data_IF_623228541682
#
_entry.id   IF_623228541682
#
_cell.length_a   1.000
_cell.length_b   1.000
_cell.length_c   1.000
_cell.angle_alpha   90.00
_cell.angle_beta   90.00
_cell.angle_gamma   90.00
#
_symmetry.space_group_name_H-M   'P 1'
#
loop_
_entity.id
_entity.type
_entity.pdbx_description
1 polymer ?
#
# COMPACT_ATOMS: atom_id res chain seq x y z
N UNK A 1 0.85 -25.77 -17.26
CA UNK A 1 -0.41 -24.74 -16.01
C UNK A 1 0.46 -23.38 -16.96
N UNK A 2 -0.12 -22.49 -17.65
CA UNK A 2 0.40 -21.09 -17.88
C UNK A 2 0.40 -20.41 -16.75
N UNK A 3 0.97 -20.05 -16.28
CA UNK A 3 1.29 -18.90 -14.53
C UNK A 3 0.64 -17.95 -15.32
N UNK A 4 -0.58 -17.86 -14.46
CA UNK A 4 -1.50 -16.58 -14.77
C UNK A 4 -0.77 -15.49 -13.81
N UNK A 5 0.03 -14.90 -14.34
CA UNK A 5 0.00 -13.72 -12.56
C UNK A 5 -1.16 -12.54 -12.40
N UNK A 6 -1.98 -12.86 -11.51
CA UNK A 6 -2.71 -11.51 -11.19
C UNK A 6 -2.33 -10.12 -11.61
N UNK A 7 -3.22 -9.59 -12.23
CA UNK A 7 -3.12 -7.86 -12.76
C UNK A 7 -3.24 -6.93 -11.31
N UNK A 8 -2.11 -5.93 -11.61
CA UNK A 8 -1.75 -5.33 -10.45
C UNK A 8 -3.32 -4.18 -10.62
N UNK A 9 -3.67 -4.13 -8.84
CA UNK A 9 -4.98 -2.89 -8.81
C UNK A 9 -3.97 -1.99 -8.52
N UNK A 10 -4.11 -0.63 -8.95
CA UNK A 10 -3.80 1.21 -8.68
C UNK A 10 -4.95 1.91 -8.40
N UNK A 11 -5.08 2.12 -6.94
CA UNK A 11 -5.77 2.32 -5.92
C UNK A 11 -6.29 3.66 -6.69
N UNK A 12 -8.09 4.34 -7.43
CA UNK A 12 -8.01 5.21 -7.89
C UNK A 12 -7.52 6.54 -7.33
N UNK A 13 -7.68 6.91 -5.64
CA UNK A 13 -7.39 8.60 -5.52
C UNK A 13 -5.66 8.33 -4.98
N UNK A 14 -4.27 7.64 -5.74
CA UNK A 14 -2.99 7.66 -5.53
C UNK A 14 -2.82 8.70 -7.16
N UNK A 15 -2.11 9.92 -6.15
CA UNK A 15 -2.29 10.97 -7.31
C UNK A 15 -0.55 11.04 -7.94
N UNK A 16 0.26 9.78 -7.34
CA UNK A 16 1.46 9.68 -8.07
C UNK A 16 2.19 8.30 -8.64
N UNK A 17 1.09 6.97 -9.17
CA UNK A 17 0.96 5.97 -9.49
C UNK A 17 2.23 5.74 -10.04
N UNK A 18 2.62 4.37 -9.70
CA UNK A 18 3.93 3.92 -10.39
C UNK A 18 3.49 3.84 -11.57
N UNK A 19 4.14 3.15 -12.58
CA UNK A 19 4.08 2.70 -13.86
C UNK A 19 4.47 1.18 -13.53
N UNK A 20 3.67 -0.19 -13.90
CA UNK A 20 4.21 -1.31 -14.15
C UNK A 20 4.00 -1.89 -15.38
N UNK A 21 5.59 -2.33 -15.59
CA UNK A 21 5.34 -3.24 -16.89
C UNK A 21 4.43 -4.44 -17.19
N UNK A 22 3.83 -5.07 -15.95
CA UNK A 22 2.97 -6.34 -15.83
C UNK A 22 1.58 -5.63 -16.34
N UNK A 23 0.54 -6.50 -16.71
CA UNK A 23 -0.97 -5.56 -16.86
C UNK A 23 -1.31 -4.83 -14.93
N UNK A 24 -2.21 -4.28 -15.65
CA UNK A 24 -2.61 -3.31 -14.09
C UNK A 24 -3.90 -2.70 -14.51
N UNK A 25 -5.09 -2.66 -13.75
CA UNK A 25 -5.78 -1.70 -13.64
C UNK A 25 -5.91 -0.81 -12.37
N UNK A 26 -6.64 0.61 -12.87
CA UNK A 26 -7.37 1.54 -11.81
C UNK A 26 -9.03 1.37 -11.14
N UNK A 27 -8.89 1.12 -9.79
CA UNK A 27 -10.04 1.09 -9.32
C UNK A 27 -10.03 1.48 -7.44
N UNK A 28 -11.12 1.66 -7.08
CA UNK A 28 -10.75 1.27 -5.87
C UNK A 28 -10.48 0.48 -4.71
N UNK A 29 -9.75 0.77 -4.10
CA UNK A 29 -9.40 -0.46 -3.24
C UNK A 29 -9.79 -0.01 -1.54
N UNK A 30 -9.97 -0.80 -0.75
CA UNK A 30 -10.48 -0.84 0.45
C UNK A 30 -9.71 0.14 1.17
N UNK A 31 -8.39 -0.17 1.04
CA UNK A 31 -6.58 0.24 1.80
C UNK A 31 -5.66 0.01 1.73
N UNK A 32 -4.50 0.92 1.45
CA UNK A 32 -3.75 0.53 0.16
C UNK A 32 -3.56 1.17 -1.21
N UNK A 33 -2.49 1.41 -1.92
CA UNK A 33 -2.19 2.43 -3.20
C UNK A 33 -2.49 1.45 -4.27
N UNK A 34 -1.60 0.13 -3.74
CA UNK A 34 -1.64 -0.87 -4.50
C UNK A 34 -2.16 -2.49 -3.89
N UNK A 35 -2.78 -3.28 -5.25
CA UNK A 35 -2.78 -5.14 -4.84
C UNK A 35 -2.84 -5.66 -5.70
N UNK A 36 -3.27 -6.81 -5.38
CA UNK A 36 -3.60 -7.73 -6.56
C UNK A 36 -4.85 -8.35 -6.99
N UNK A 37 -4.76 -8.30 -8.43
CA UNK A 37 -6.84 -8.88 -8.45
C UNK A 37 -7.33 -10.36 -7.77
N UNK A 38 -7.45 -10.31 -7.11
CA UNK A 38 -8.37 -11.69 -6.31
C UNK A 38 -7.81 -11.75 -4.90
N UNK A 39 -6.61 -10.67 -4.40
CA UNK A 39 -5.77 -11.01 -3.03
C UNK A 39 -6.06 -9.00 -2.30
N UNK A 40 -7.49 -9.05 -2.94
CA UNK A 40 -7.31 -7.87 -1.79
C UNK A 40 -6.95 -7.50 -0.78
N UNK A 41 -7.96 -8.57 -0.26
CA UNK A 41 -7.96 -8.61 1.71
C UNK A 41 -6.82 -9.09 2.25
N UNK A 42 -5.86 -9.56 1.63
CA UNK A 42 -4.45 -10.01 2.04
C UNK A 42 -3.07 -9.49 1.26
N UNK A 43 -3.30 -8.76 0.26
CA UNK A 43 -2.13 -8.30 -0.19
C UNK A 43 -2.33 -6.93 -0.19
N UNK A 44 -1.69 -5.69 -0.10
CA UNK A 44 -1.57 -4.71 -0.14
C UNK A 44 -0.37 -3.98 -0.16
N UNK A 45 -0.45 -2.88 -0.87
CA UNK A 45 1.08 -2.08 -0.61
C UNK A 45 0.53 -0.67 -0.26
N UNK A 46 0.96 -0.21 0.46
CA UNK A 46 0.89 1.37 0.80
C UNK A 46 2.45 2.39 -0.07
N UNK A 47 2.14 3.48 -0.82
CA UNK A 47 3.71 4.01 -1.33
C UNK A 47 3.82 5.35 0.01
N UNK A 48 4.89 5.08 0.21
CA UNK A 48 5.33 6.65 0.99
C UNK A 48 6.50 7.34 0.27
N UNK A 49 6.56 8.21 0.73
CA UNK A 49 7.38 9.47 0.04
C UNK A 49 8.83 9.08 1.06
N UNK A 50 9.86 9.39 0.17
CA UNK A 50 11.48 9.20 1.16
C UNK A 50 10.94 9.54 2.41
N UNK A 51 10.68 11.29 2.34
CA UNK A 51 10.75 12.61 2.76
C UNK A 51 9.92 11.99 4.52
N UNK A 52 8.81 11.19 4.11
CA UNK A 52 7.95 11.24 5.23
C UNK A 52 8.13 9.78 5.95
N UNK A 53 8.68 8.67 5.15
CA UNK A 53 9.66 7.64 5.84
C UNK A 53 10.86 8.02 6.54
N UNK A 54 11.67 8.95 6.06
CA UNK A 54 12.43 9.24 7.02
C UNK A 54 12.32 10.32 8.19
N UNK A 55 10.93 11.42 7.96
CA UNK A 55 9.84 11.31 9.22
C UNK A 55 9.55 10.44 10.38
N UNK A 56 9.11 9.54 9.66
CA UNK A 56 8.54 7.49 10.73
C UNK A 56 9.83 7.16 10.81
N UNK A 57 10.63 7.26 10.55
CA UNK A 57 12.03 6.68 11.13
C UNK A 57 12.80 7.28 12.18
N UNK A 58 12.62 8.94 12.38
CA UNK A 58 13.23 9.44 13.03
C UNK A 58 12.72 10.52 13.75
N UNK A 59 12.26 11.83 13.96
CA UNK A 59 11.57 12.60 14.54
C UNK A 59 9.47 12.35 14.83
N UNK A 60 9.31 11.97 13.28
CA UNK A 60 7.93 11.22 14.20
C UNK A 60 7.62 9.96 14.35
N UNK A 61 8.31 9.57 14.56
CA UNK A 61 8.28 7.85 15.01
C UNK A 61 6.79 7.65 15.65
N UNK A 62 6.95 8.13 16.96
CA UNK A 62 6.15 8.03 17.98
C UNK A 62 4.28 8.50 17.21
N UNK A 63 4.46 9.40 16.62
CA UNK A 63 3.38 9.47 15.95
C UNK A 63 2.93 8.83 14.99
N UNK A 64 3.71 8.26 14.05
CA UNK A 64 3.31 7.37 13.19
C UNK A 64 2.64 5.87 14.00
N UNK A 65 3.37 5.68 14.52
CA UNK A 65 3.13 4.62 15.70
C UNK A 65 2.06 4.47 16.16
N UNK A 66 1.51 5.86 16.72
CA UNK A 66 0.10 5.85 16.91
C UNK A 66 -0.82 5.57 15.81
N UNK A 67 -0.58 6.13 14.69
CA UNK A 67 -1.20 6.29 13.66
C UNK A 67 -1.62 4.80 12.80
N UNK A 68 -0.59 3.83 12.98
CA UNK A 68 -0.40 2.62 12.70
C UNK A 68 -1.57 1.70 13.72
N UNK A 69 -1.38 1.65 15.33
CA UNK A 69 -2.11 1.58 16.61
C UNK A 69 -4.05 1.60 15.53
N UNK A 70 -4.16 2.82 15.73
CA UNK A 70 -5.34 3.65 14.92
C UNK A 70 -5.84 2.83 13.67
N UNK A 71 -5.07 2.73 12.78
CA UNK A 71 -5.19 1.56 11.82
C UNK A 71 -5.06 0.03 11.90
N UNK A 72 -5.07 -0.70 13.22
CA UNK A 72 -5.34 -1.58 13.69
C UNK A 72 -4.22 -2.77 12.75
N UNK A 73 -2.94 -1.57 12.34
CA UNK A 73 -1.84 -2.62 11.48
C UNK A 73 -0.92 -3.03 12.47
N UNK A 74 -1.06 -1.86 13.49
CA UNK A 74 0.26 -2.38 14.67
C UNK A 74 -0.15 -3.08 16.25
N UNK A 75 0.11 -3.86 16.87
CA UNK A 75 -0.29 -4.35 17.76
C UNK A 75 1.19 -4.11 19.02
N UNK A 76 0.69 -3.62 20.34
CA UNK A 76 2.08 -3.55 21.16
C UNK A 76 2.22 -4.95 21.41
N UNK A 77 3.76 -5.83 21.28
CA UNK A 77 4.39 -6.76 21.99
C UNK A 77 3.88 -6.44 23.73
#
# INVERSE_FOLDING_TARGET
>A
MSNLMPAIIIDSREQLPYQFPESSITAALQTGDYSLVGFESVFEVERNALSDFIGCCTWGRSRFERELQRAGIMTRL
#
